data_IF_870738013499
#
_entry.id   IF_870738013499
#
_cell.length_a   1.000
_cell.length_b   1.000
_cell.length_c   1.000
_cell.angle_alpha   90.00
_cell.angle_beta   90.00
_cell.angle_gamma   90.00
#
_symmetry.space_group_name_H-M   'P 1'
#
loop_
_entity.id
_entity.type
_entity.pdbx_description
1 polymer ?
#
# COMPACT_ATOMS: atom_id res chain seq x y z
N UNK A 1 2.06 14.58 22.26
CA UNK A 1 1.14 13.51 21.35
C UNK A 1 1.28 13.73 20.23
N UNK A 2 1.61 13.38 19.14
CA UNK A 2 1.23 14.04 18.03
C UNK A 2 0.13 13.24 17.49
N UNK A 3 -0.72 13.86 16.88
CA UNK A 3 -2.20 12.91 16.19
C UNK A 3 -1.28 12.69 14.52
N UNK A 4 -0.70 11.94 14.58
CA UNK A 4 -0.82 11.75 12.90
C UNK A 4 -2.06 11.76 11.99
N UNK A 5 -2.05 12.16 11.04
CA UNK A 5 -3.12 12.32 9.96
C UNK A 5 -3.01 10.99 10.23
N UNK A 6 -4.38 10.32 10.47
CA UNK A 6 -5.12 8.80 10.21
C UNK A 6 -4.62 8.50 9.13
N UNK A 7 -3.82 7.58 8.52
CA UNK A 7 -3.75 7.14 7.15
C UNK A 7 -2.11 7.77 6.44
N UNK A 8 -1.48 8.64 7.46
CA UNK A 8 -0.18 8.92 5.97
C UNK A 8 1.07 7.85 6.26
N UNK A 9 0.95 7.04 6.90
CA UNK A 9 1.44 5.91 6.69
C UNK A 9 0.81 4.73 5.49
N UNK A 10 -0.42 4.83 5.73
CA UNK A 10 -0.98 3.78 4.65
C UNK A 10 -0.71 4.18 3.29
N UNK A 11 -0.38 5.82 3.51
CA UNK A 11 -0.53 6.44 2.13
C UNK A 11 0.47 6.53 1.52
N UNK A 12 1.69 6.53 2.22
CA UNK A 12 3.36 5.95 1.94
C UNK A 12 3.41 4.92 1.43
N UNK A 13 2.71 3.60 2.29
CA UNK A 13 3.23 2.70 1.81
C UNK A 13 2.44 2.45 0.24
N UNK A 14 1.16 2.94 0.03
CA UNK A 14 0.64 2.72 -0.84
C UNK A 14 1.67 3.23 -2.51
N UNK A 15 2.15 4.68 -2.07
CA UNK A 15 2.71 5.32 -3.08
C UNK A 15 3.89 4.84 -2.95
N UNK A 16 4.39 3.66 -2.18
CA UNK A 16 6.10 2.61 -2.58
C UNK A 16 5.62 1.52 -2.84
N UNK A 17 4.06 0.78 -2.95
CA UNK A 17 3.91 -0.12 -3.68
C UNK A 17 3.52 0.25 -5.56
N UNK A 18 3.50 1.89 -5.41
CA UNK A 18 3.01 1.93 -6.89
C UNK A 18 4.22 2.24 -7.49
N UNK A 19 5.45 2.43 -6.47
CA UNK A 19 6.48 3.16 -7.30
C UNK A 19 7.75 1.64 -7.60
N UNK A 20 7.35 0.43 -7.45
CA UNK A 20 8.02 -0.68 -8.38
C UNK A 20 7.76 -0.58 -9.19
N UNK A 21 8.49 -1.30 -10.03
CA UNK A 21 8.37 -1.69 -11.45
C UNK A 21 7.83 -2.82 -12.27
N UNK A 22 7.34 -3.90 -11.32
CA UNK A 22 6.22 -5.26 -11.48
C UNK A 22 4.95 -4.79 -10.30
N UNK A 23 4.25 -5.20 -10.67
CA UNK A 23 2.84 -5.62 -10.02
C UNK A 23 3.15 -5.89 -8.53
N UNK A 24 2.35 -5.22 -7.29
CA UNK A 24 2.61 -5.71 -6.18
C UNK A 24 2.61 -7.20 -5.76
N UNK A 25 3.25 -7.66 -5.24
CA UNK A 25 3.18 -9.18 -4.55
C UNK A 25 2.72 -9.17 -3.05
N UNK A 26 2.61 -10.07 -2.57
CA UNK A 26 2.48 -10.15 -1.04
C UNK A 26 3.19 -10.19 -0.43
N UNK A 27 4.69 -10.48 -0.47
CA UNK A 27 6.06 -10.03 0.09
C UNK A 27 6.25 -9.00 0.04
N UNK A 28 6.19 -8.09 -1.39
CA UNK A 28 5.50 -6.43 -1.21
C UNK A 28 4.99 -5.74 0.08
N UNK A 29 3.82 -6.25 0.58
CA UNK A 29 2.78 -5.99 0.92
C UNK A 29 2.93 -6.15 2.16
N UNK A 30 3.51 -7.14 2.69
CA UNK A 30 4.15 -7.50 4.30
C UNK A 30 5.68 -7.07 4.29
N UNK A 31 6.11 -6.55 3.44
CA UNK A 31 7.27 -5.43 3.66
C UNK A 31 6.90 -3.88 3.68
N UNK A 32 5.73 -3.47 3.10
CA UNK A 32 4.99 -2.07 3.15
C UNK A 32 4.66 -2.16 4.67
N UNK A 33 3.61 -3.00 5.09
CA UNK A 33 3.56 -2.80 6.58
C UNK A 33 4.39 -3.24 7.63
N UNK A 34 5.67 -3.74 7.28
CA UNK A 34 6.79 -3.49 8.12
C UNK A 34 7.89 -2.04 7.86
N UNK A 35 7.66 -1.72 7.25
CA UNK A 35 8.20 -0.32 6.92
C UNK A 35 7.49 0.79 7.25
N UNK A 36 6.35 0.55 6.98
CA UNK A 36 5.35 1.71 6.92
C UNK A 36 4.71 2.02 7.89
N UNK A 37 5.03 0.45 9.22
CA UNK A 37 4.02 0.26 10.87
C UNK A 37 2.58 0.23 10.45
N UNK A 38 2.12 -0.69 9.21
CA UNK A 38 0.88 -0.14 9.19
C UNK A 38 0.26 -1.64 10.07
N UNK A 39 -0.83 -1.36 10.56
CA UNK A 39 -1.75 -2.01 11.14
C UNK A 39 -2.49 -3.01 10.32
N UNK A 40 -3.07 -4.19 11.33
CA UNK A 40 -3.21 -5.39 10.93
C UNK A 40 -4.37 -5.21 9.90
N UNK A 41 -5.25 -3.96 9.90
CA UNK A 41 -6.23 -4.17 9.50
C UNK A 41 -6.20 -3.19 7.81
N UNK A 42 -4.76 -2.77 7.95
CA UNK A 42 -4.31 -1.69 6.79
C UNK A 42 -3.85 -2.84 5.61
N UNK A 43 -3.01 -3.58 6.12
CA UNK A 43 -2.15 -4.84 5.53
C UNK A 43 -3.23 -5.52 4.74
N UNK A 44 -4.70 -5.90 5.86
CA UNK A 44 -5.56 -6.59 5.05
C UNK A 44 -6.29 -6.09 3.98
N UNK A 45 -6.54 -4.90 4.50
CA UNK A 45 -7.13 -4.43 2.86
C UNK A 45 -6.38 -4.26 1.68
N UNK A 46 -4.76 -4.12 1.67
CA UNK A 46 -3.67 -4.46 0.40
C UNK A 46 -3.93 -6.08 0.35
N UNK A 47 -4.07 -6.77 0.79
CA UNK A 47 -3.83 -7.76 0.12
C UNK A 47 -5.26 -8.52 -0.22
N UNK A 48 -6.38 -8.42 0.54
CA UNK A 48 -7.75 -7.97 -0.76
C UNK A 48 -7.95 -7.18 -2.01
N UNK A 49 -7.09 -5.99 -1.70
CA UNK A 49 -6.90 -5.38 -2.97
C UNK A 49 -6.00 -6.29 -3.45
N UNK A 50 -5.02 -6.74 -3.29
CA UNK A 50 -4.18 -7.71 -4.86
C UNK A 50 -4.99 -8.60 -5.20
N UNK A 51 -5.61 -9.64 -4.03
CA UNK A 51 -6.26 -10.68 -4.17
C UNK A 51 -7.51 -10.47 -5.73
N UNK A 52 -8.27 -9.05 -5.17
CA UNK A 52 -9.13 -8.46 -6.35
C UNK A 52 -8.37 -7.88 -7.77
N UNK A 53 -7.26 -8.14 -7.72
CA UNK A 53 -6.63 -7.72 -9.15
C UNK A 53 -6.20 -6.11 -8.83
N UNK A 54 -6.32 -5.49 -7.85
CA UNK A 54 -5.81 -4.07 -8.26
C UNK A 54 -4.67 -3.99 -8.61
N UNK A 55 -4.68 -2.53 -9.15
CA UNK A 55 -3.50 -1.95 -10.46
C UNK A 55 -2.74 -0.15 -9.84
N UNK A 56 -1.99 -0.78 -8.91
CA UNK A 56 -1.76 0.59 -8.67
C UNK A 56 -1.03 1.45 -9.78
N UNK A 57 -0.84 1.00 -10.63
CA UNK A 57 -0.43 1.54 -11.94
C UNK A 57 -1.44 2.41 -13.01
N UNK A 58 -2.43 1.24 -13.01
CA UNK A 58 -3.79 1.68 -13.74
C UNK A 58 -4.12 3.30 -13.54
N UNK A 59 -4.17 4.07 -11.76
CA UNK A 59 -4.15 5.44 -11.43
C UNK A 59 -3.12 6.28 -12.40
N UNK A 60 -2.18 6.15 -13.07
CA UNK A 60 -1.09 7.08 -13.83
C UNK A 60 -1.47 7.28 -14.99
N UNK A 61 -2.22 7.14 -15.67
CA UNK A 61 -2.87 7.37 -17.07
C UNK A 61 -4.04 8.08 -17.56
N UNK A 62 -3.88 9.27 -16.53
CA UNK A 62 -4.69 10.38 -16.75
C UNK A 62 -4.25 11.56 -16.42
N UNK A 63 -3.34 12.30 -17.59
CA UNK A 63 -2.33 13.79 -17.11
C UNK A 63 -2.64 14.06 -18.76
#
# INVERSE_FOLDING_TARGET
>A
MGIWPKGEQFRRAVRWLGSLDHRPTLADIEEAARRFDLSPQEEAFLIRWLAEGGDVRANREGA
#
